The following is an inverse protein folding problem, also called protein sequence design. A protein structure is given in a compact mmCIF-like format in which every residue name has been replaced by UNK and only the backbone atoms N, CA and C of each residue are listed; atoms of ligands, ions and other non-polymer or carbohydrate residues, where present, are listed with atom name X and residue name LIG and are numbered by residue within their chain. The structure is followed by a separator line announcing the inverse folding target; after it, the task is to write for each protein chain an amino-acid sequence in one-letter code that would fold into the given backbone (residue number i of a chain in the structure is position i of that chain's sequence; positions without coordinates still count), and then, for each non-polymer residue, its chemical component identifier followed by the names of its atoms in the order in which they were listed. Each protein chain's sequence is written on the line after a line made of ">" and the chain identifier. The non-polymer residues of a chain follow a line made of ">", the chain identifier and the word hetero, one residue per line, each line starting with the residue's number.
data_IF_529370953658
#
_entry.id   IF_529370953658
#
_cell.length_a   1.000
_cell.length_b   1.000
_cell.length_c   1.000
_cell.angle_alpha   90.00
_cell.angle_beta   90.00
_cell.angle_gamma   90.00
#
_symmetry.space_group_name_H-M   'P 1'
#
loop_
_entity.id
_entity.type
_entity.pdbx_description
1 polymer ?
#
# COMPACT_ATOMS: atom_id res chain seq x y z
N UNK A 1 -37.33 -5.37 26.98
CA UNK A 1 -35.99 -5.09 26.23
C UNK A 1 -35.96 -6.84 26.07
N UNK A 2 -35.42 -7.37 25.19
CA UNK A 2 -35.38 -8.87 25.02
C UNK A 2 -33.44 -9.23 24.92
N UNK A 3 -33.07 -9.30 25.48
CA UNK A 3 -31.40 -10.15 25.61
C UNK A 3 -30.82 -11.21 24.66
N UNK A 4 -29.96 -10.82 23.47
CA UNK A 4 -29.40 -11.77 23.22
C UNK A 4 -30.10 -12.34 21.96
N UNK A 5 -30.51 -11.97 20.42
CA UNK A 5 -30.67 -12.55 19.47
C UNK A 5 -29.10 -13.03 18.63
N UNK A 6 -29.12 -14.32 18.83
CA UNK A 6 -27.93 -15.35 18.31
C UNK A 6 -27.81 -14.86 17.14
N UNK A 7 -26.25 -14.21 16.45
CA UNK A 7 -26.30 -14.07 14.91
C UNK A 7 -25.66 -15.22 14.62
N UNK A 8 -26.48 -15.80 14.07
CA UNK A 8 -25.88 -17.04 13.23
C UNK A 8 -25.99 -16.89 11.89
N UNK A 9 -24.59 -17.25 11.21
CA UNK A 9 -24.20 -17.31 9.68
C UNK A 9 -25.26 -18.01 8.88
N UNK A 10 -25.08 -17.20 7.99
CA UNK A 10 -26.17 -18.36 7.00
C UNK A 10 -25.45 -19.00 6.18
N UNK A 11 -25.84 -20.26 5.23
CA UNK A 11 -24.62 -21.14 4.22
C UNK A 11 -24.15 -20.26 4.11
N UNK A 12 -23.89 -19.16 3.61
CA UNK A 12 -23.18 -18.44 2.79
C UNK A 12 -22.13 -17.93 3.23
N UNK A 13 -22.68 -17.02 4.46
CA UNK A 13 -21.81 -16.64 5.51
C UNK A 13 -20.82 -18.31 5.89
N UNK A 14 -21.22 -18.86 6.17
CA UNK A 14 -20.56 -20.05 6.28
C UNK A 14 -19.42 -20.49 5.56
N UNK A 15 -19.78 -20.32 4.26
CA UNK A 15 -18.86 -20.81 3.00
C UNK A 15 -17.83 -19.57 3.38
N UNK A 16 -18.31 -18.17 3.36
CA UNK A 16 -17.61 -17.39 3.33
C UNK A 16 -16.70 -17.27 4.68
N UNK A 17 -16.96 -17.66 5.40
CA UNK A 17 -16.01 -17.66 6.79
C UNK A 17 -14.97 -18.72 7.09
N UNK A 18 -15.10 -20.30 6.34
CA UNK A 18 -14.35 -20.92 6.35
C UNK A 18 -13.24 -20.56 5.11
N UNK A 19 -13.54 -19.71 3.71
CA UNK A 19 -12.85 -19.23 3.21
C UNK A 19 -11.72 -18.58 4.05
N UNK A 20 -12.26 -17.38 4.62
CA UNK A 20 -11.31 -16.44 5.23
C UNK A 20 -10.99 -16.82 6.13
N UNK A 21 -11.03 -18.23 7.36
CA UNK A 21 -10.38 -18.90 7.79
C UNK A 21 -9.27 -19.82 7.48
N UNK A 22 -9.01 -20.34 6.29
CA UNK A 22 -8.50 -21.51 5.69
C UNK A 22 -7.57 -20.25 5.39
N UNK A 23 -7.31 -18.98 4.77
CA UNK A 23 -6.45 -18.23 4.46
C UNK A 23 -5.76 -17.67 5.42
N UNK A 24 -6.43 -17.09 6.70
CA UNK A 24 -5.78 -16.73 8.20
C UNK A 24 -4.86 -17.92 8.40
N UNK A 25 -5.72 -19.24 8.38
CA UNK A 25 -4.41 -20.21 9.20
C UNK A 25 -3.24 -20.42 8.02
N UNK A 26 -3.49 -20.51 6.99
CA UNK A 26 -2.56 -20.45 5.75
C UNK A 26 -1.26 -19.50 6.30
N UNK A 27 -1.77 -18.25 6.18
CA UNK A 27 -0.89 -17.26 6.21
C UNK A 27 -0.13 -17.30 7.59
N UNK A 28 -1.23 -17.22 8.85
CA UNK A 28 -0.11 -17.87 10.22
C UNK A 28 1.12 -19.20 9.83
N UNK A 29 0.48 -19.68 9.48
CA UNK A 29 1.52 -21.36 9.54
C UNK A 29 2.69 -20.53 8.37
N UNK A 30 2.65 -19.70 7.48
CA UNK A 30 3.45 -19.21 6.72
C UNK A 30 4.36 -18.13 7.51
N UNK A 31 3.58 -17.40 8.11
CA UNK A 31 4.33 -16.19 8.90
C UNK A 31 5.40 -16.83 10.13
N UNK A 32 4.88 -18.17 10.77
CA UNK A 32 5.23 -18.55 11.48
C UNK A 32 6.26 -19.57 11.39
N UNK A 33 6.08 -20.59 10.45
CA UNK A 33 7.06 -21.75 10.19
C UNK A 33 7.89 -21.50 9.20
N UNK A 34 7.42 -20.46 8.16
CA UNK A 34 8.55 -20.30 7.02
C UNK A 34 9.49 -18.91 7.87
N UNK A 35 8.64 -17.84 8.00
CA UNK A 35 9.34 -16.51 8.22
C UNK A 35 9.52 -16.32 9.79
N UNK A 36 9.63 -17.25 10.20
CA UNK A 36 9.70 -17.70 12.04
C UNK A 36 9.27 -16.08 13.10
N UNK A 37 8.45 -15.81 12.57
CA UNK A 37 7.53 -14.75 13.49
C UNK A 37 7.27 -15.28 14.54
N UNK A 38 7.05 -14.60 15.57
CA UNK A 38 6.71 -15.07 16.95
C UNK A 38 4.97 -15.05 17.24
N UNK A 39 4.17 -15.92 17.31
CA UNK A 39 3.20 -16.37 17.25
C UNK A 39 2.00 -15.03 17.15
N UNK A 40 2.01 -14.32 18.21
CA UNK A 40 0.89 -13.18 18.57
C UNK A 40 1.12 -12.49 16.81
N UNK A 41 2.81 -11.99 17.03
CA UNK A 41 3.09 -10.99 15.39
C UNK A 41 2.84 -11.94 14.40
N UNK A 42 2.68 -13.51 14.13
CA UNK A 42 2.23 -13.97 12.84
C UNK A 42 0.66 -13.64 12.86
N UNK A 43 0.05 -13.78 14.13
CA UNK A 43 -1.71 -13.98 13.84
C UNK A 43 -2.12 -12.62 13.68
N UNK A 44 -1.60 -11.66 13.80
CA UNK A 44 -1.86 -9.94 13.50
C UNK A 44 -1.51 -9.85 12.06
N UNK A 45 -0.47 -9.88 11.53
CA UNK A 45 0.17 -9.97 10.51
C UNK A 45 -0.51 -10.88 9.26
N UNK A 46 -1.28 -12.27 9.61
CA UNK A 46 -2.36 -13.12 8.54
C UNK A 46 -3.60 -11.60 8.94
N UNK A 47 -4.30 -11.62 9.68
CA UNK A 47 -5.55 -11.19 9.60
C UNK A 47 -5.20 -9.72 8.69
N UNK A 48 -4.29 -8.84 9.09
CA UNK A 48 -3.60 -7.72 7.76
C UNK A 48 -3.42 -8.22 6.71
N UNK A 49 -2.63 -9.01 6.31
CA UNK A 49 -2.61 -9.62 4.96
C UNK A 49 -3.42 -10.36 4.14
N UNK A 50 -4.57 -10.94 5.21
CA UNK A 50 -5.72 -11.95 4.02
C UNK A 50 -7.22 -10.99 4.08
N UNK A 51 -6.72 -9.57 4.32
CA UNK A 51 -7.61 -8.43 3.95
C UNK A 51 -7.30 -7.67 2.88
N UNK A 52 -6.51 -7.86 2.95
CA UNK A 52 -5.17 -6.87 1.55
C UNK A 52 -5.25 -7.81 0.40
N UNK A 53 -4.85 -9.29 0.35
CA UNK A 53 -4.55 -10.44 -1.04
C UNK A 53 -5.91 -10.83 -1.49
N UNK A 54 -5.95 -10.17 -2.87
CA UNK A 54 -6.30 -10.67 -4.02
C UNK A 54 -6.61 -12.60 -3.73
N UNK A 55 -7.30 -13.60 -4.22
CA UNK A 55 -7.95 -14.48 -4.10
C UNK A 55 -6.52 -15.34 -5.11
N UNK A 56 -5.75 -14.90 -5.85
CA UNK A 56 -4.86 -15.14 -7.14
C UNK A 56 -3.74 -15.36 -6.16
N UNK A 57 -3.01 -14.16 -5.75
CA UNK A 57 -2.11 -14.65 -4.28
C UNK A 57 -1.75 -15.13 -3.48
N UNK A 58 -2.91 -15.24 -3.12
CA UNK A 58 -3.56 -16.20 -1.85
C UNK A 58 -3.05 -17.64 -1.65
N UNK A 59 -3.75 -18.17 -3.20
CA UNK A 59 -3.58 -19.42 -3.47
C UNK A 59 -1.82 -19.69 -4.30
N UNK A 60 -1.68 -18.86 -4.65
CA UNK A 60 -0.12 -18.98 -5.16
C UNK A 60 0.55 -19.13 -3.48
N UNK A 61 0.55 -18.25 -2.70
CA UNK A 61 1.28 -18.26 -1.72
C UNK A 61 1.14 -19.48 -0.50
N UNK A 62 -0.36 -20.08 -0.77
CA UNK A 62 -0.35 -21.57 -0.42
C UNK A 62 0.09 -22.84 -1.23
N UNK A 63 0.39 -22.44 -2.53
CA UNK A 63 1.00 -23.68 -3.10
C UNK A 63 2.82 -23.72 -3.08
N UNK A 64 3.25 -22.28 -2.60
CA UNK A 64 4.40 -22.35 -1.69
C UNK A 64 5.17 -22.82 -0.50
N UNK A 65 3.65 -22.65 0.02
CA UNK A 65 4.00 -23.27 1.62
C UNK A 65 4.66 -24.83 1.57
N UNK A 66 2.99 -24.99 0.81
CA UNK A 66 3.17 -26.59 0.07
C UNK A 66 4.13 -27.20 -0.29
N UNK A 67 5.00 -26.10 -1.40
CA UNK A 67 6.12 -26.56 -2.20
C UNK A 67 7.26 -26.84 -0.80
N UNK A 68 7.64 -25.80 -0.23
CA UNK A 68 8.52 -25.80 1.15
C UNK A 68 8.76 -26.54 1.60
N UNK A 69 7.45 -27.02 2.44
CA UNK A 69 7.11 -28.15 2.88
C UNK A 69 7.42 -29.48 3.02
N UNK A 70 6.92 -29.63 1.62
CA UNK A 70 6.82 -31.17 1.27
C UNK A 70 9.19 -31.68 0.03
N UNK A 71 9.40 -30.36 0.20
CA UNK A 71 10.52 -30.20 -0.55
C UNK A 71 11.94 -31.04 0.49
N UNK A 72 12.44 -31.23 -0.07
CA UNK A 72 13.35 -32.56 0.73
C UNK A 72 14.89 -31.45 1.31
N UNK A 73 14.63 -30.52 0.81
CA UNK A 73 15.10 -29.37 1.38
C UNK A 73 14.85 -28.33 2.66
N UNK A 74 13.31 -28.92 2.37
CA UNK A 74 12.16 -28.40 3.63
C UNK A 74 12.51 -28.05 5.01
N UNK A 75 13.55 -29.07 5.82
CA UNK A 75 13.96 -29.14 6.69
C UNK A 75 15.65 -29.06 7.34
N UNK A 76 15.88 -28.59 6.10
CA UNK A 76 17.33 -28.00 5.89
C UNK A 76 16.98 -26.58 5.73
N UNK A 77 16.30 -25.81 5.20
CA UNK A 77 15.96 -24.50 4.76
C UNK A 77 15.48 -23.63 5.86
N UNK A 78 14.77 -24.38 7.45
CA UNK A 78 14.30 -23.44 8.27
C UNK A 78 15.65 -23.32 9.48
N UNK A 79 16.53 -24.34 9.50
CA UNK A 79 17.93 -24.32 10.13
C UNK A 79 19.04 -23.42 9.57
N UNK A 80 18.72 -23.30 8.04
CA UNK A 80 19.72 -22.39 7.58
C UNK A 80 19.28 -20.89 7.72
N UNK A 81 18.04 -20.68 7.42
CA UNK A 81 16.97 -18.90 7.75
C UNK A 81 17.14 -18.58 8.96
N UNK A 82 16.91 -19.54 10.16
CA UNK A 82 17.52 -19.34 11.54
C UNK A 82 18.67 -18.41 11.67
N UNK A 83 19.72 -19.31 11.05
CA UNK A 83 20.97 -18.71 11.24
C UNK A 83 21.03 -18.11 10.46
N UNK A 84 20.76 -17.64 9.63
CA UNK A 84 20.53 -16.54 8.34
C UNK A 84 20.28 -15.05 9.72
N UNK A 85 18.90 -15.28 9.80
CA UNK A 85 18.61 -13.78 10.29
C UNK A 85 18.76 -13.90 11.82
N UNK A 86 19.80 -15.02 12.47
CA UNK A 86 20.32 -14.58 13.86
C UNK A 86 22.26 -13.94 13.30
N UNK A 87 22.06 -14.26 12.17
CA UNK A 87 23.74 -13.38 11.30
C UNK A 87 23.37 -12.25 10.74
N UNK A 88 21.85 -11.81 10.44
CA UNK A 88 21.32 -10.64 9.99
C UNK A 88 20.91 -9.67 10.85
N UNK A 89 20.53 -9.84 12.65
CA UNK A 89 20.45 -9.24 13.16
C UNK A 89 21.09 -7.96 13.61
N UNK A 90 21.18 -7.08 12.81
CA UNK A 90 21.92 -5.99 13.32
C UNK A 90 22.70 -5.14 12.02
N UNK A 91 22.65 -5.77 10.40
CA UNK A 91 23.37 -5.75 9.27
C UNK A 91 22.75 -5.28 8.15
N UNK A 92 20.90 -6.15 8.71
CA UNK A 92 20.05 -5.10 7.36
C UNK A 92 19.14 -4.12 7.94
N UNK A 93 19.02 -3.15 7.50
CA UNK A 93 18.74 -1.88 7.89
C UNK A 93 17.48 -2.35 8.38
N UNK A 94 15.89 -1.51 8.85
CA UNK A 94 14.85 -1.68 8.78
C UNK A 94 14.49 -1.20 7.63
N UNK A 95 13.49 -1.84 6.62
CA UNK A 95 13.50 -2.11 5.13
C UNK A 95 13.17 -0.46 4.43
N UNK A 96 12.81 0.47 5.90
CA UNK A 96 12.22 2.02 5.61
C UNK A 96 14.01 2.96 5.61
N UNK A 97 15.39 2.13 5.95
CA UNK A 97 16.84 2.29 5.70
C UNK A 97 17.65 1.82 4.34
N UNK A 98 16.92 0.46 4.42
CA UNK A 98 17.68 -0.66 3.21
C UNK A 98 17.55 -0.08 2.29
N UNK A 99 16.97 1.54 1.72
CA UNK A 99 16.73 2.13 0.29
C UNK A 99 17.83 3.27 1.11
N UNK A 100 18.89 3.40 0.24
CA UNK A 100 19.79 4.48 0.17
C UNK A 100 19.17 5.75 0.04
N UNK A 101 19.51 6.89 0.58
CA UNK A 101 18.63 7.79 0.77
C UNK A 101 18.10 8.97 -0.64
N UNK A 102 19.39 8.31 -1.24
CA UNK A 102 19.21 9.21 -2.68
C UNK A 102 17.96 8.63 -3.27
N UNK A 103 18.12 7.19 -3.09
CA UNK A 103 16.91 6.67 -4.11
C UNK A 103 15.54 6.91 -3.28
N UNK A 104 15.58 7.21 -2.12
CA UNK A 104 14.21 7.27 -1.53
C UNK A 104 13.51 8.94 -1.96
N UNK A 105 14.53 9.92 -2.38
CA UNK A 105 14.23 10.91 -2.90
C UNK A 105 14.13 10.74 -4.53
N UNK A 106 14.03 9.91 -5.35
CA UNK A 106 14.21 9.26 -6.90
C UNK A 106 12.79 9.04 -6.79
N UNK A 107 12.52 8.02 -5.86
CA UNK A 107 11.57 6.50 -5.78
C UNK A 107 9.93 7.00 -5.24
N UNK A 108 9.98 8.38 -4.26
CA UNK A 108 8.43 8.88 -3.79
C UNK A 108 8.35 9.87 -4.61
N UNK A 109 7.61 9.85 -6.10
CA UNK A 109 7.20 11.29 -6.91
C UNK A 109 6.26 12.30 -5.96
N UNK A 110 7.06 13.76 -5.60
CA UNK A 110 6.17 14.29 -4.62
C UNK A 110 4.58 14.48 -5.43
N UNK A 111 3.96 14.52 -4.97
CA UNK A 111 2.64 14.50 -5.05
C UNK A 111 2.01 16.04 -4.98
N UNK A 112 1.01 16.77 -6.13
CA UNK A 112 0.53 18.24 -5.82
C UNK A 112 -1.03 18.05 -4.65
N UNK A 113 -0.90 16.67 -4.10
CA UNK A 113 -1.64 17.03 -3.15
C UNK A 113 -0.39 17.21 -1.66
N UNK A 114 0.68 16.85 -1.48
CA UNK A 114 2.05 17.33 -0.39
C UNK A 114 2.40 18.83 -0.91
N UNK A 115 2.03 19.65 -1.52
CA UNK A 115 2.72 20.86 -2.27
C UNK A 115 1.87 21.92 -0.92
N UNK A 116 2.93 23.10 -0.26
CA UNK A 116 2.45 23.96 0.78
C UNK A 116 1.46 24.98 0.10
N UNK A 117 0.63 25.50 0.23
CA UNK A 117 0.14 26.72 -0.03
C UNK A 117 1.05 27.82 0.19
N UNK A 118 1.04 28.76 -1.01
CA UNK A 118 2.15 29.73 -1.45
C UNK A 118 3.25 29.30 -2.07
N UNK A 119 3.21 27.84 -2.42
CA UNK A 119 4.38 26.81 -3.27
C UNK A 119 3.73 26.70 -4.78
N UNK A 120 4.85 26.66 -5.83
CA UNK A 120 4.88 26.79 -7.04
C UNK A 120 5.14 24.86 -7.58
N UNK A 121 4.61 24.41 -7.98
CA UNK A 121 5.09 23.06 -8.45
C UNK A 121 5.08 22.79 -9.91
N UNK A 122 5.69 22.26 -10.85
CA UNK A 122 5.83 21.30 -12.16
C UNK A 122 4.87 20.23 -12.29
N UNK A 123 4.53 20.34 -13.19
CA UNK A 123 3.55 18.50 -13.45
C UNK A 123 4.61 18.28 -14.25
N UNK A 124 5.00 16.25 -13.65
CA UNK A 124 5.88 16.02 -14.10
C UNK A 124 4.89 14.38 -14.75
N UNK A 125 4.05 14.21 -13.94
CA UNK A 125 3.35 12.94 -14.75
C UNK A 125 1.63 13.63 -14.08
N UNK A 126 0.79 12.61 -14.70
CA UNK A 126 -0.48 13.09 -14.16
C UNK A 126 -1.00 11.31 -14.50
N UNK A 127 -1.43 10.75 -12.78
CA UNK A 127 -1.97 9.20 -13.10
C UNK A 127 -3.21 9.03 -12.63
N UNK A 128 -4.07 9.60 -12.94
CA UNK A 128 -5.52 9.44 -12.67
C UNK A 128 -6.43 9.05 -13.97
N UNK A 129 -7.77 8.48 -13.62
CA UNK A 129 -8.40 7.83 -14.80
C UNK A 129 -8.70 8.68 -15.94
N UNK A 130 -8.83 7.73 -17.46
CA UNK A 130 -8.47 8.56 -18.10
C UNK A 130 -9.49 9.78 -18.89
N UNK A 131 -10.83 9.64 -18.41
CA UNK A 131 -12.02 10.79 -17.93
C UNK A 131 -11.14 11.96 -17.25
N UNK A 132 -10.60 11.98 -16.34
CA UNK A 132 -10.18 12.90 -15.04
C UNK A 132 -8.82 13.43 -15.94
N UNK A 133 -7.94 12.53 -16.51
CA UNK A 133 -6.92 13.29 -17.51
C UNK A 133 -7.14 13.96 -18.54
N UNK A 134 -8.51 13.64 -19.33
CA UNK A 134 -8.65 14.27 -20.33
C UNK A 134 -9.33 16.04 -19.94
N UNK A 135 -10.15 16.16 -18.89
CA UNK A 135 -10.69 16.60 -18.02
C UNK A 135 -9.95 18.15 -17.88
N UNK A 136 -9.03 17.38 -16.85
CA UNK A 136 -7.61 18.45 -16.90
C UNK A 136 -6.67 18.82 -17.73
N UNK A 137 -6.03 18.27 -18.73
CA UNK A 137 -6.11 18.81 -19.73
C UNK A 137 -6.37 19.87 -20.77
N UNK A 138 -7.86 19.44 -20.44
CA UNK A 138 -8.66 20.85 -21.10
C UNK A 138 -8.53 22.02 -20.07
N UNK A 139 -8.40 21.97 -19.20
CA UNK A 139 -8.32 23.19 -18.24
C UNK A 139 -6.80 22.78 -17.88
N UNK A 140 -6.25 23.50 -18.58
CA UNK A 140 -4.36 23.27 -18.51
C UNK A 140 -3.27 22.87 -17.87
N UNK A 141 -4.00 21.70 -17.18
CA UNK A 141 -3.27 20.95 -16.31
C UNK A 141 -2.58 19.81 -17.31
N UNK A 142 -2.05 19.89 -17.88
CA UNK A 142 -0.83 18.97 -18.99
C UNK A 142 0.88 19.18 -18.19
N UNK A 143 1.34 17.93 -19.00
CA UNK A 143 3.22 17.68 -18.27
C UNK A 143 3.53 19.08 -18.41
N UNK A 144 4.19 18.90 -17.71
CA UNK A 144 5.43 20.67 -17.74
C UNK A 144 5.08 21.91 -18.06
N UNK A 145 3.87 22.09 -16.88
CA UNK A 145 3.49 22.91 -16.79
C UNK A 145 3.34 23.12 -15.20
N UNK A 146 3.60 24.80 -15.21
CA UNK A 146 3.82 25.03 -13.85
C UNK A 146 2.23 25.27 -12.75
N UNK A 147 2.03 24.93 -11.57
CA UNK A 147 1.12 25.38 -10.80
C UNK A 147 1.23 26.01 -9.40
N UNK A 148 0.61 27.15 -9.12
CA UNK A 148 0.93 27.41 -7.88
C UNK A 148 0.19 27.24 -6.85
N UNK A 149 0.00 26.16 -5.53
CA UNK A 149 -0.73 25.94 -4.31
C UNK A 149 -1.42 27.19 -4.12
N UNK A 150 -3.04 27.96 -4.62
CA UNK A 150 -3.62 28.88 -3.42
C UNK A 150 -3.70 28.45 -1.56
N UNK A 151 -4.26 27.42 -1.91
CA UNK A 151 -4.86 27.38 -0.13
C UNK A 151 -5.31 25.35 -0.09
N UNK A 152 -5.25 25.12 1.03
CA UNK A 152 -6.20 23.99 1.23
C UNK A 152 -6.86 23.97 2.14
N UNK A 153 -8.27 23.45 1.68
CA UNK A 153 -9.56 23.68 2.90
C UNK A 153 -9.29 23.19 4.02
N UNK A 154 -9.39 23.79 4.91
CA UNK A 154 -9.69 23.18 6.50
C UNK A 154 -9.54 22.16 7.08
N UNK A 155 -9.89 21.41 5.89
CA UNK A 155 -10.51 19.55 6.35
C UNK A 155 -9.05 18.60 5.60
N UNK A 156 -8.47 19.57 4.75
CA UNK A 156 -7.62 19.00 3.49
C UNK A 156 -7.72 18.83 2.11
N UNK A 157 -9.55 18.86 1.87
CA UNK A 157 -9.51 18.57 0.53
C UNK A 157 -10.94 20.15 0.49
N UNK A 158 -11.09 20.53 -0.92
CA UNK A 158 -10.38 20.53 -1.77
C UNK A 158 -9.12 21.26 -1.77
N UNK A 159 -8.19 21.16 -2.63
CA UNK A 159 -7.22 21.81 -3.05
C UNK A 159 -7.31 22.94 -4.07
N UNK A 160 -6.74 24.50 -3.69
CA UNK A 160 -7.41 25.10 -4.61
C UNK A 160 -5.89 25.29 -5.27
N UNK A 161 -5.68 25.51 -6.42
CA UNK A 161 -4.54 25.82 -7.51
C UNK A 161 -4.61 26.79 -8.58
N UNK A 162 -3.64 27.48 -9.17
CA UNK A 162 -3.51 28.66 -9.95
C UNK A 162 -3.07 28.16 -11.20
N UNK A 163 -3.62 27.91 -12.06
CA UNK A 163 -3.28 27.34 -13.22
C UNK A 163 -3.77 28.38 -14.73
N UNK A 164 -2.36 28.83 -15.48
CA UNK A 164 -2.62 30.04 -16.46
C UNK A 164 -3.32 31.16 -16.42
N UNK A 165 -3.29 31.42 -15.14
CA UNK A 165 -3.75 32.41 -14.48
C UNK A 165 -5.08 32.84 -13.67
N UNK A 166 -6.01 31.35 -13.85
CA UNK A 166 -7.28 31.13 -13.00
C UNK A 166 -7.26 30.07 -12.25
N UNK A 167 -8.06 29.79 -11.30
CA UNK A 167 -7.62 29.12 -9.90
C UNK A 167 -8.38 27.84 -10.12
N UNK A 168 -8.58 26.47 -10.23
CA UNK A 168 -8.84 25.24 -10.88
C UNK A 168 -8.99 24.74 -8.62
N UNK A 169 -10.18 23.83 -8.39
CA UNK A 169 -10.32 23.36 -7.32
C UNK A 169 -10.44 21.89 -7.80
N UNK A 170 -9.62 21.17 -6.97
CA UNK A 170 -9.23 19.96 -7.05
C UNK A 170 -9.33 19.05 -5.76
N UNK A 171 -10.01 17.71 -6.16
CA UNK A 171 -9.74 17.02 -4.71
C UNK A 171 -8.72 16.25 -4.43
N UNK A 172 -8.81 16.13 -2.93
CA UNK A 172 -7.13 15.43 -2.68
C UNK A 172 -6.95 14.38 -3.70
N UNK A 173 -8.11 13.59 -3.91
CA UNK A 173 -7.73 12.20 -4.65
C UNK A 173 -7.14 12.33 -6.13
N UNK A 174 -7.48 13.35 -6.52
CA UNK A 174 -6.78 13.90 -7.76
C UNK A 174 -5.82 14.62 -7.61
N UNK A 175 -5.47 15.08 -6.67
CA UNK A 175 -3.94 15.65 -6.82
C UNK A 175 -3.06 15.04 -6.16
N UNK A 176 -3.44 13.92 -5.42
CA UNK A 176 -2.65 12.36 -5.26
C UNK A 176 -2.27 11.65 -6.32
N UNK A 177 -2.76 11.72 -7.99
CA UNK A 177 -2.62 11.52 -9.14
C UNK A 177 -1.66 12.72 -9.92
N UNK A 178 -1.43 13.40 -9.40
CA UNK A 178 -0.61 14.54 -10.02
C UNK A 178 1.13 14.64 -9.30
N UNK A 179 1.70 14.49 -10.27
CA UNK A 179 3.02 14.42 -9.79
C UNK A 179 3.98 15.25 -10.39
N UNK A 180 4.85 15.96 -9.36
CA UNK A 180 4.94 17.52 -9.81
C UNK A 180 6.66 17.81 -9.12
N UNK A 181 7.59 18.38 -9.50
CA UNK A 181 8.36 18.69 -9.24
C UNK A 181 8.55 20.34 -8.57
N UNK A 182 9.65 20.47 -7.66
CA UNK A 182 9.09 21.87 -6.99
C UNK A 182 9.71 22.54 -8.05
N UNK A 183 9.39 23.86 -8.08
CA UNK A 183 10.07 25.03 -9.08
C UNK A 183 11.11 26.03 -8.17
N UNK A 184 11.73 26.04 -8.63
CA UNK A 184 13.19 27.08 -7.45
C UNK A 184 12.74 28.57 -7.25
#
# INVERSE_FOLDING_TARGET
>A
YSPHKYVTLSDLGMELAEKISARHEMLRKFLTNVLELDEKLADSNACRIEHAVDEVVSRRLGYFVEFISKSSQGKKWDEQFKAFCAQMQGTVPPLSEAVDPETRRKAIPMTLAEVKPGQDAKIVRINTTAATNRRLAVMGMTRDEVVSVVRIAPLGDPIEVKVRGYSLSLRKVQARGIEVENVK
#
